data_IF_239752043604
#
_entry.id   IF_239752043604
#
_cell.length_a   1.000
_cell.length_b   1.000
_cell.length_c   1.000
_cell.angle_alpha   90.00
_cell.angle_beta   90.00
_cell.angle_gamma   90.00
#
_symmetry.space_group_name_H-M   'P 1'
#
loop_
_entity.id
_entity.type
_entity.pdbx_description
1 polymer ?
#
# COMPACT_ATOMS: atom_id res chain seq x y z
N UNK A 1 -14.09 -4.16 52.29
CA UNK A 1 -12.93 -3.84 51.65
C UNK A 1 -13.30 -3.26 49.77
N UNK A 2 -13.40 -2.41 49.52
CA UNK A 2 -13.99 -2.10 48.02
C UNK A 2 -12.74 -2.14 47.27
N UNK A 3 -13.09 -2.80 45.77
CA UNK A 3 -11.61 -3.22 44.95
C UNK A 3 -11.58 -1.79 43.95
N UNK A 4 -10.86 -0.99 44.33
CA UNK A 4 -10.47 0.47 43.53
C UNK A 4 -10.31 0.13 42.01
N UNK A 5 -10.91 0.29 40.76
CA UNK A 5 -10.72 -0.24 39.49
C UNK A 5 -10.14 1.29 38.93
N UNK A 6 -8.81 1.05 38.85
CA UNK A 6 -8.43 2.33 37.78
C UNK A 6 -8.62 2.66 36.36
N UNK A 7 -9.65 3.43 36.49
CA UNK A 7 -10.17 4.16 35.39
C UNK A 7 -8.81 4.48 34.54
N UNK A 8 -8.07 3.93 33.38
CA UNK A 8 -7.26 4.47 32.57
C UNK A 8 -7.74 5.83 31.89
N UNK A 9 -7.22 6.94 32.12
CA UNK A 9 -7.71 8.12 31.38
C UNK A 9 -7.00 7.98 30.20
N UNK A 10 -8.18 8.03 28.94
CA UNK A 10 -7.70 7.96 27.78
C UNK A 10 -7.25 9.64 27.13
N UNK A 11 -6.20 10.14 26.73
CA UNK A 11 -5.77 11.86 26.70
C UNK A 11 -7.01 12.02 25.55
N UNK A 12 -7.64 12.93 24.99
CA UNK A 12 -8.26 13.28 24.09
C UNK A 12 -7.68 14.01 23.11
N UNK A 13 -7.94 13.14 21.89
CA UNK A 13 -7.29 12.87 20.44
C UNK A 13 -6.66 11.98 20.15
N UNK A 14 -6.62 10.83 20.72
CA UNK A 14 -6.50 8.78 20.12
C UNK A 14 -7.89 8.72 19.91
N UNK A 15 -7.68 8.62 18.42
CA UNK A 15 -9.56 8.14 17.84
C UNK A 15 -8.38 6.69 17.54
N UNK A 16 -7.71 5.56 18.32
CA UNK A 16 -7.58 4.58 17.88
C UNK A 16 -8.24 3.70 18.88
N UNK A 17 -8.98 2.85 17.96
CA UNK A 17 -9.59 1.62 18.11
C UNK A 17 -8.35 0.47 17.73
N UNK A 18 -7.82 0.17 18.45
CA UNK A 18 -6.77 -1.34 18.44
C UNK A 18 -7.46 -2.18 18.27
N UNK A 19 -7.91 -2.63 17.08
CA UNK A 19 -8.44 -4.09 16.86
C UNK A 19 -7.66 -4.97 17.01
N UNK A 20 -8.03 -5.98 18.36
CA UNK A 20 -7.34 -7.09 18.46
C UNK A 20 -7.49 -7.91 17.30
N UNK A 21 -6.60 -8.84 16.42
CA UNK A 21 -7.23 -9.84 15.66
C UNK A 21 -8.25 -10.78 15.70
N UNK A 22 -9.34 -11.29 15.14
CA UNK A 22 -9.96 -12.32 15.23
C UNK A 22 -9.63 -13.73 15.09
N UNK A 23 -8.99 -13.68 14.23
CA UNK A 23 -8.33 -14.64 14.53
C UNK A 23 -6.65 -15.08 14.91
N UNK A 24 -6.82 -16.30 15.02
CA UNK A 24 -5.55 -17.07 15.65
C UNK A 24 -4.32 -17.84 14.30
N UNK A 25 -3.44 -16.95 14.29
CA UNK A 25 -3.00 -17.63 13.08
C UNK A 25 -2.06 -18.79 13.65
N UNK A 26 -2.29 -20.01 12.98
CA UNK A 26 -1.54 -21.98 13.12
C UNK A 26 -0.05 -21.42 12.45
N UNK A 27 0.50 -20.71 11.26
CA UNK A 27 1.57 -20.41 11.16
C UNK A 27 2.76 -20.06 12.45
N UNK A 28 3.56 -20.37 13.14
CA UNK A 28 4.36 -19.64 13.88
C UNK A 28 4.71 -18.31 13.55
N UNK A 29 5.53 -18.09 12.29
CA UNK A 29 5.64 -16.75 11.94
C UNK A 29 5.00 -15.97 12.06
N UNK A 30 3.81 -16.11 11.87
CA UNK A 30 2.58 -15.24 11.65
C UNK A 30 2.25 -14.67 13.26
N UNK A 31 2.03 -16.04 13.46
CA UNK A 31 2.05 -15.88 15.42
C UNK A 31 2.65 -14.77 15.72
N UNK A 32 4.11 -14.93 15.81
CA UNK A 32 5.39 -14.44 16.22
C UNK A 32 4.71 -13.09 15.63
N UNK A 33 5.23 -12.68 14.78
CA UNK A 33 4.78 -11.22 13.89
C UNK A 33 3.30 -10.70 14.20
N UNK A 34 2.28 -10.97 14.53
CA UNK A 34 1.29 -10.68 15.66
C UNK A 34 1.63 -10.02 16.65
N UNK A 35 2.30 -11.05 17.23
CA UNK A 35 2.89 -10.94 18.89
C UNK A 35 3.65 -9.24 18.86
N UNK A 36 4.86 -9.84 17.67
CA UNK A 36 5.75 -8.44 18.11
C UNK A 36 5.28 -6.88 17.44
N UNK A 37 4.27 -6.93 16.81
CA UNK A 37 3.05 -5.31 16.53
C UNK A 37 3.61 -4.41 17.46
N UNK A 38 3.22 -4.38 18.53
CA UNK A 38 2.67 -3.70 19.22
C UNK A 38 4.11 -2.98 19.65
N UNK A 39 5.37 -3.87 20.35
CA UNK A 39 6.73 -3.66 20.71
C UNK A 39 7.72 -3.10 19.14
N UNK A 40 7.16 -3.38 18.58
CA UNK A 40 8.68 -3.43 17.15
C UNK A 40 8.05 -2.82 15.81
N UNK A 41 6.89 -2.69 16.02
CA UNK A 41 6.43 -2.47 14.46
C UNK A 41 5.72 -0.93 14.45
N UNK A 42 4.80 -1.18 15.49
CA UNK A 42 3.78 -0.11 15.62
C UNK A 42 4.53 1.06 15.65
N UNK A 43 5.70 1.90 16.00
CA UNK A 43 6.38 3.16 16.31
C UNK A 43 6.61 3.18 14.66
N UNK A 44 6.85 2.17 13.85
CA UNK A 44 7.48 2.36 12.49
C UNK A 44 5.98 3.48 11.82
N UNK A 45 4.47 3.09 11.81
CA UNK A 45 3.39 3.25 11.63
C UNK A 45 3.04 4.48 12.25
N UNK A 46 3.16 4.76 13.29
CA UNK A 46 2.95 6.01 14.19
C UNK A 46 3.79 7.21 13.20
N UNK A 47 5.53 6.71 13.12
CA UNK A 47 6.25 7.93 12.65
C UNK A 47 5.52 8.06 11.19
N UNK A 48 5.20 7.01 10.70
CA UNK A 48 4.60 7.67 9.10
C UNK A 48 3.35 8.40 9.05
N UNK A 49 2.18 8.55 9.96
CA UNK A 49 1.19 8.71 10.15
C UNK A 49 1.65 10.43 10.73
N UNK A 50 2.66 10.29 11.44
CA UNK A 50 3.12 12.13 12.09
C UNK A 50 3.56 12.60 10.73
N UNK A 51 5.03 12.00 10.38
CA UNK A 51 5.71 12.60 9.62
C UNK A 51 5.28 12.78 7.67
N UNK A 52 4.83 11.62 7.38
CA UNK A 52 4.81 11.51 5.97
C UNK A 52 3.38 11.89 5.89
N UNK A 53 2.19 11.79 6.37
CA UNK A 53 0.42 12.09 6.38
C UNK A 53 0.84 13.52 6.01
N UNK A 54 1.09 14.32 7.00
CA UNK A 54 1.11 15.57 6.27
C UNK A 54 2.26 15.96 4.72
N UNK A 55 3.01 15.45 4.49
CA UNK A 55 4.00 15.28 3.53
C UNK A 55 2.90 15.38 2.13
N UNK A 56 2.21 14.06 2.42
CA UNK A 56 1.94 13.19 1.12
C UNK A 56 0.27 14.37 0.69
N UNK A 57 -0.76 15.19 2.19
CA UNK A 57 -1.80 15.70 2.10
C UNK A 57 -1.18 17.00 1.37
N UNK A 58 -0.03 17.60 2.02
CA UNK A 58 0.51 18.81 0.99
C UNK A 58 0.96 18.72 -0.42
N UNK A 59 1.43 17.91 -0.85
CA UNK A 59 1.97 17.30 -2.13
C UNK A 59 0.38 17.21 -3.19
N UNK A 60 -0.56 16.43 -2.49
CA UNK A 60 -1.63 16.36 -2.97
C UNK A 60 -2.95 17.88 -3.33
N UNK A 61 -2.76 18.45 -1.99
CA UNK A 61 -3.30 19.84 -2.10
C UNK A 61 -2.49 20.62 -3.33
N UNK A 62 -1.47 20.56 -3.66
CA UNK A 62 -0.76 21.37 -4.68
C UNK A 62 -0.92 20.15 -5.99
N UNK A 63 -1.19 18.98 -6.10
CA UNK A 63 -0.75 18.20 -7.41
C UNK A 63 -2.15 18.10 -7.78
N UNK A 64 -3.44 18.30 -7.22
CA UNK A 64 -4.74 17.87 -7.36
C UNK A 64 -5.49 18.70 -7.27
N UNK A 65 -5.35 19.99 -6.70
CA UNK A 65 -6.13 21.05 -6.77
C UNK A 65 -7.00 21.18 -5.61
N UNK A 66 -7.10 20.14 -4.25
CA UNK A 66 -8.11 19.27 -4.08
C UNK A 66 -7.86 19.72 -2.45
N UNK A 67 -8.52 19.93 -1.56
CA UNK A 67 -8.61 19.73 0.15
C UNK A 67 -9.70 19.16 0.75
N UNK A 68 -9.02 18.41 1.70
CA UNK A 68 -10.03 17.38 2.62
C UNK A 68 -10.30 18.32 3.57
N UNK A 69 -12.04 18.17 3.62
CA UNK A 69 -12.35 18.86 4.79
C UNK A 69 -13.33 17.53 5.55
N UNK A 70 -12.46 16.29 5.90
CA UNK A 70 -13.60 16.02 7.02
C UNK A 70 -13.37 16.32 8.08
N UNK A 71 -14.77 16.14 8.68
CA UNK A 71 -14.63 16.46 10.41
C UNK A 71 -16.20 15.29 11.15
N UNK A 72 -15.77 15.52 11.80
CA UNK A 72 -17.27 14.39 12.36
C UNK A 72 -18.44 14.99 12.07
N UNK A 73 -19.29 13.77 12.06
CA UNK A 73 -20.60 14.44 11.84
C UNK A 73 -21.12 15.23 13.05
N UNK A 74 -21.84 16.58 12.27
CA UNK A 74 -22.05 17.59 13.51
C UNK A 74 -21.12 18.99 13.98
N UNK A 75 -19.45 18.51 13.75
CA UNK A 75 -18.69 19.83 13.71
C UNK A 75 -18.13 20.61 12.43
N UNK A 76 -18.55 21.38 12.79
CA UNK A 76 -17.61 22.32 11.25
C UNK A 76 -16.03 22.27 11.50
N UNK A 77 -15.78 21.71 11.08
CA UNK A 77 -14.17 21.55 10.92
C UNK A 77 -13.26 23.03 9.75
N UNK A 78 -13.19 23.73 10.74
CA UNK A 78 -11.80 24.62 10.02
C UNK A 78 -10.83 24.28 9.61
N UNK A 79 -10.50 24.07 8.02
CA UNK A 79 -9.13 23.66 7.54
C UNK A 79 -9.29 22.08 6.65
N UNK A 80 -8.21 21.84 6.25
CA UNK A 80 -7.44 20.29 5.81
C UNK A 80 -7.35 19.42 7.16
N UNK A 81 -8.40 18.82 7.49
CA UNK A 81 -8.32 17.85 8.62
C UNK A 81 -7.88 16.62 7.97
N UNK A 82 -7.60 16.38 7.12
CA UNK A 82 -7.68 14.95 6.18
C UNK A 82 -8.50 13.59 6.70
N UNK A 83 -8.63 12.37 6.93
CA UNK A 83 -9.05 11.72 7.29
C UNK A 83 -8.50 10.89 8.30
N UNK A 84 -9.67 9.91 9.19
CA UNK A 84 -8.80 8.48 9.85
C UNK A 84 -8.13 7.63 9.42
N UNK A 85 -7.06 7.43 10.07
CA UNK A 85 -6.16 6.32 9.60
C UNK A 85 -6.30 5.29 11.12
N UNK A 86 -6.35 4.00 10.66
CA UNK A 86 -6.81 2.71 11.08
C UNK A 86 -5.60 1.91 11.11
N UNK A 87 -5.46 1.01 11.87
CA UNK A 87 -4.01 0.29 11.39
C UNK A 87 -4.71 -1.61 12.36
N UNK A 88 -4.81 -1.86 11.35
CA UNK A 88 -5.40 -3.40 11.42
C UNK A 88 -4.68 -4.70 10.70
N UNK A 89 -4.78 -5.52 11.97
CA UNK A 89 -3.91 -7.12 10.83
C UNK A 89 -3.94 -7.43 9.84
N UNK A 90 -5.20 -7.33 9.39
CA UNK A 90 -5.91 -7.35 8.26
C UNK A 90 -7.03 -7.27 7.82
N UNK A 91 -7.90 -7.10 6.38
CA UNK A 91 -9.26 -6.90 6.37
C UNK A 91 -10.05 -7.85 6.69
N UNK A 92 -10.07 -8.61 6.74
CA UNK A 92 -11.36 -9.62 7.27
C UNK A 92 -10.47 -11.08 7.75
N UNK A 93 -8.88 -11.21 7.93
CA UNK A 93 -8.38 -12.00 8.57
C UNK A 93 -7.76 -13.25 7.34
N UNK A 94 -8.41 -12.30 6.37
CA UNK A 94 -8.15 -13.47 5.01
C UNK A 94 -6.79 -13.51 4.39
N UNK A 95 -5.54 -12.84 4.61
CA UNK A 95 -4.63 -12.85 4.11
C UNK A 95 -3.45 -13.87 5.38
N UNK A 96 -3.80 -13.67 6.58
CA UNK A 96 -3.70 -14.64 7.39
C UNK A 96 -4.17 -16.23 7.38
N UNK A 97 -5.41 -16.31 7.22
CA UNK A 97 -5.64 -18.07 6.79
C UNK A 97 -4.95 -18.24 5.25
N UNK A 98 -5.01 -17.51 3.96
CA UNK A 98 -4.43 -18.00 3.33
C UNK A 98 -2.50 -18.29 3.69
N UNK A 99 -1.76 -17.67 4.25
CA UNK A 99 -0.63 -17.69 4.44
C UNK A 99 -0.77 -19.49 5.81
N UNK A 100 -1.66 -19.58 6.55
CA UNK A 100 -2.01 -20.52 7.06
C UNK A 100 -2.20 -21.69 6.17
N UNK A 101 -2.65 -21.47 4.97
CA UNK A 101 -3.50 -22.60 4.39
C UNK A 101 -2.52 -22.97 3.60
N UNK A 102 -1.61 -22.29 2.77
CA UNK A 102 -0.76 -22.61 1.76
C UNK A 102 0.86 -22.84 2.42
N UNK A 103 0.81 -22.33 3.74
CA UNK A 103 2.41 -22.39 3.69
C UNK A 103 2.36 -22.44 5.25
N UNK A 104 1.53 -23.56 6.20
CA UNK A 104 1.70 -24.00 7.38
C UNK A 104 2.88 -24.16 8.34
N UNK A 105 3.76 -24.44 7.81
CA UNK A 105 5.05 -24.96 8.66
C UNK A 105 6.51 -23.85 8.08
N UNK A 106 6.06 -22.80 7.19
CA UNK A 106 7.17 -22.18 7.00
C UNK A 106 7.59 -20.80 8.03
N UNK A 107 8.57 -21.41 8.03
CA UNK A 107 9.24 -20.42 9.09
C UNK A 107 10.19 -19.49 8.17
N UNK A 108 9.71 -17.93 8.66
CA UNK A 108 10.52 -16.56 7.94
C UNK A 108 11.62 -16.33 8.28
N UNK A 109 12.42 -16.41 9.17
CA UNK A 109 13.93 -16.44 9.68
C UNK A 109 14.57 -17.68 8.87
N UNK A 110 14.40 -19.09 8.83
CA UNK A 110 15.01 -20.28 7.86
C UNK A 110 14.79 -19.42 6.48
N UNK A 111 13.78 -19.16 6.20
CA UNK A 111 13.40 -18.51 4.78
C UNK A 111 14.46 -17.58 4.52
N UNK A 112 14.13 -16.46 5.28
CA UNK A 112 14.92 -15.34 4.99
C UNK A 112 16.92 -15.73 4.78
N UNK A 113 17.38 -16.93 5.98
CA UNK A 113 18.41 -17.26 6.04
C UNK A 113 19.01 -17.83 4.69
N UNK A 114 17.84 -18.74 3.90
CA UNK A 114 18.13 -19.78 3.28
C UNK A 114 18.55 -18.66 1.76
N UNK A 115 17.53 -17.77 2.10
CA UNK A 115 17.52 -16.79 0.79
C UNK A 115 19.02 -16.18 0.42
N UNK A 116 19.44 -15.53 1.85
CA UNK A 116 20.68 -14.91 1.91
C UNK A 116 22.13 -15.76 1.46
N UNK A 117 22.02 -17.31 1.39
CA UNK A 117 22.75 -18.58 1.71
C UNK A 117 22.51 -18.63 -0.02
N UNK A 118 21.33 -18.65 -1.02
CA UNK A 118 21.39 -19.07 -2.30
C UNK A 118 22.36 -17.25 -2.71
N UNK A 119 21.79 -16.40 -2.15
CA UNK A 119 22.05 -14.57 -3.16
C UNK A 119 23.93 -14.83 -3.08
N UNK A 120 24.37 -15.34 -1.40
CA UNK A 120 25.98 -15.58 -1.49
C UNK A 120 26.66 -16.98 -2.32
N UNK A 121 25.80 -18.07 -2.75
CA UNK A 121 26.82 -19.04 -3.63
C UNK A 121 26.09 -18.43 -4.86
N UNK A 122 25.42 -18.02 -5.65
CA UNK A 122 25.15 -16.85 -6.48
C UNK A 122 26.78 -16.19 -7.03
N UNK A 123 26.58 -15.39 -5.86
CA UNK A 123 27.92 -14.47 -5.96
C UNK A 123 29.30 -15.28 -6.05
N UNK A 124 29.52 -15.99 -5.31
CA UNK A 124 31.18 -16.70 -5.97
C UNK A 124 31.12 -18.05 -6.41
N UNK A 125 30.11 -18.14 -6.84
CA UNK A 125 29.69 -19.41 -7.95
C UNK A 125 30.95 -19.67 -9.03
N UNK A 126 31.82 -18.76 -9.65
CA UNK A 126 33.17 -18.77 -10.03
C UNK A 126 34.14 -19.62 -9.50
N UNK A 127 34.20 -19.70 -7.96
CA UNK A 127 35.37 -19.88 -7.48
C UNK A 127 35.19 -21.41 -7.47
N UNK A 128 34.04 -22.20 -7.38
CA UNK A 128 33.60 -23.50 -7.55
C UNK A 128 33.89 -24.26 -8.92
N UNK A 129 34.30 -23.52 -9.81
CA UNK A 129 34.17 -24.40 -11.08
C UNK A 129 36.33 -25.48 -11.54
N UNK A 130 36.87 -25.26 -10.60
CA UNK A 130 38.63 -25.52 -11.23
C UNK A 130 38.10 -27.11 -10.08
N UNK A 131 37.45 -27.21 -9.16
CA UNK A 131 37.60 -28.77 -8.44
C UNK A 131 36.08 -29.31 -8.49
N UNK A 132 36.16 -30.56 -9.12
CA UNK A 132 34.96 -30.93 -9.62
C UNK A 132 34.26 -31.66 -8.66
N UNK A 133 34.42 -31.54 -7.06
CA UNK A 133 33.91 -32.24 -5.94
C UNK A 133 32.87 -31.13 -5.03
N UNK A 134 33.77 -30.12 -4.87
CA UNK A 134 33.74 -28.90 -4.85
C UNK A 134 32.25 -27.95 -5.43
N UNK A 135 32.13 -27.88 -7.08
CA UNK A 135 31.60 -27.80 -7.95
C UNK A 135 30.10 -28.38 -7.75
N UNK A 136 29.97 -30.20 -7.51
CA UNK A 136 29.29 -30.43 -7.32
C UNK A 136 28.47 -30.17 -5.67
N UNK A 137 29.15 -30.27 -4.86
CA UNK A 137 28.67 -29.92 -3.65
C UNK A 137 28.13 -28.48 -3.63
N UNK A 138 28.88 -27.37 -4.03
CA UNK A 138 27.65 -25.95 -4.77
C UNK A 138 26.63 -26.08 -5.31
N UNK A 139 26.69 -26.94 -6.17
CA UNK A 139 25.32 -26.95 -7.78
C UNK A 139 23.97 -27.84 -6.52
N UNK A 140 24.65 -29.15 -5.64
CA UNK A 140 23.46 -29.31 -5.37
C UNK A 140 22.89 -28.69 -4.17
N UNK A 141 23.87 -28.13 -3.32
CA UNK A 141 22.85 -26.75 -2.50
C UNK A 141 22.55 -25.85 -2.91
N UNK A 142 22.52 -25.12 -4.19
CA UNK A 142 21.90 -24.11 -4.85
C UNK A 142 20.60 -24.72 -5.00
N UNK A 143 21.00 -25.75 -5.65
CA UNK A 143 19.55 -26.98 -5.74
C UNK A 143 19.06 -26.83 -5.38
N UNK A 144 18.93 -27.20 -4.15
CA UNK A 144 17.97 -27.94 -2.70
C UNK A 144 17.81 -26.59 -2.33
N UNK A 145 18.39 -25.59 -1.92
CA UNK A 145 17.71 -24.17 -1.36
C UNK A 145 16.89 -23.55 -2.58
N UNK A 146 17.24 -23.88 -4.03
CA UNK A 146 16.19 -23.31 -4.70
C UNK A 146 14.71 -24.04 -4.73
N UNK A 147 14.93 -25.22 -4.95
CA UNK A 147 13.56 -25.97 -4.67
C UNK A 147 13.46 -25.47 -3.72
N UNK A 148 13.59 -25.76 -2.01
CA UNK A 148 12.74 -25.29 -1.03
C UNK A 148 12.32 -23.82 -1.16
N UNK A 149 12.96 -23.18 -1.61
CA UNK A 149 12.45 -21.24 -1.89
C UNK A 149 11.45 -21.93 -2.55
N UNK A 150 11.35 -22.04 -3.80
CA UNK A 150 9.82 -22.39 -4.73
C UNK A 150 9.09 -23.00 -4.04
N UNK A 151 8.94 -24.18 -3.44
CA UNK A 151 8.16 -25.03 -2.61
C UNK A 151 7.54 -23.99 -1.26
N UNK A 152 7.74 -23.06 -0.97
CA UNK A 152 7.23 -22.05 -0.16
C UNK A 152 7.66 -20.62 -0.42
N UNK A 153 7.36 -20.05 -1.90
CA UNK A 153 7.35 -19.37 -1.87
C UNK A 153 6.27 -18.11 -1.28
N UNK A 154 6.63 -17.42 -0.35
CA UNK A 154 5.73 -16.06 0.29
C UNK A 154 4.90 -15.29 -1.18
N UNK A 155 5.33 -15.42 -2.09
CA UNK A 155 4.73 -14.80 -3.42
C UNK A 155 3.19 -15.42 -3.22
N UNK A 156 2.88 -16.75 -2.96
CA UNK A 156 2.23 -17.83 -3.23
C UNK A 156 0.83 -16.96 -2.91
N UNK A 157 0.71 -16.75 -1.29
CA UNK A 157 -0.79 -16.16 -0.92
C UNK A 157 -0.75 -14.49 -1.54
N UNK A 158 0.23 -13.60 -1.73
CA UNK A 158 -0.21 -12.37 -2.68
C UNK A 158 -0.64 -13.10 -4.12
N UNK A 159 -0.09 -13.60 -4.72
CA UNK A 159 -0.79 -13.83 -6.06
C UNK A 159 -1.92 -14.61 -5.71
N UNK A 160 -2.41 -15.58 -5.03
CA UNK A 160 -3.57 -16.23 -4.93
C UNK A 160 -4.61 -14.92 -4.43
N UNK A 161 -3.90 -14.32 -3.64
CA UNK A 161 -5.51 -12.74 -3.17
C UNK A 161 -5.18 -12.06 -4.21
N UNK A 162 -4.43 -11.82 -4.96
CA UNK A 162 -4.39 -10.49 -5.99
C UNK A 162 -5.39 -11.10 -7.30
N UNK A 163 -5.37 -12.20 -7.15
CA UNK A 163 -5.64 -12.97 -8.69
C UNK A 163 -7.12 -13.32 -8.39
N UNK A 164 -7.61 -13.30 -7.33
CA UNK A 164 -9.62 -13.30 -6.92
C UNK A 164 -9.88 -12.22 -7.56
N UNK A 165 -10.62 -11.62 -8.46
CA UNK A 165 -11.70 -11.04 -8.90
C UNK A 165 -12.45 -10.56 -7.12
N UNK A 166 -12.58 -9.06 -7.23
CA UNK A 166 -13.69 -8.79 -6.34
C UNK A 166 -12.88 -8.00 -5.03
N UNK A 167 -13.43 -8.33 -3.53
CA UNK A 167 -12.69 -7.77 -2.18
C UNK A 167 -11.25 -7.64 -1.87
N UNK A 168 -10.30 -9.04 -2.48
CA UNK A 168 -9.23 -8.78 -2.53
C UNK A 168 -8.23 -8.18 -2.87
N UNK A 169 -8.78 -7.07 -3.97
CA UNK A 169 -7.71 -5.86 -4.31
C UNK A 169 -6.83 -4.98 -3.53
N UNK A 170 -7.57 -5.13 -2.49
CA UNK A 170 -7.08 -4.21 -0.91
C UNK A 170 -6.08 -4.54 0.21
N UNK A 171 -5.50 -4.99 -0.46
CA UNK A 171 -4.47 -6.21 0.24
C UNK A 171 -3.46 -5.51 1.40
N UNK A 172 -3.09 -4.30 0.89
CA UNK A 172 -2.21 -3.35 1.87
C UNK A 172 -2.80 -2.39 2.34
N UNK A 173 -3.48 -1.87 1.92
CA UNK A 173 -4.89 -1.12 2.41
C UNK A 173 -6.59 -0.68 2.14
N UNK A 174 -6.93 0.45 2.52
CA UNK A 174 -7.95 0.45 1.95
C UNK A 174 -8.58 1.91 2.48
N UNK A 175 -9.13 2.63 1.53
CA UNK A 175 -9.96 3.70 1.63
C UNK A 175 -11.48 3.42 1.72
N UNK A 176 -12.38 3.81 2.78
CA UNK A 176 -13.70 3.55 3.05
C UNK A 176 -14.54 4.81 2.50
N UNK A 177 -15.34 4.96 1.82
CA UNK A 177 -16.34 5.66 1.10
C UNK A 177 -17.31 6.57 2.07
N UNK A 178 -17.59 5.26 2.73
CA UNK A 178 -18.93 5.57 3.89
C UNK A 178 -18.83 6.47 5.52
N UNK A 179 -17.15 5.86 5.76
CA UNK A 179 -17.17 6.49 6.70
C UNK A 179 -15.92 7.51 6.84
N UNK A 180 -15.49 7.51 5.66
CA UNK A 180 -14.27 8.73 4.81
C UNK A 180 -13.20 8.20 5.48
N UNK A 181 -12.88 6.97 5.78
CA UNK A 181 -11.29 6.79 6.96
C UNK A 181 -10.45 5.53 6.47
N UNK A 182 -9.51 5.67 6.36
CA UNK A 182 -8.02 4.92 5.85
C UNK A 182 -7.94 3.67 6.57
N UNK A 183 -7.72 2.33 6.31
CA UNK A 183 -7.38 1.35 6.88
C UNK A 183 -6.05 0.57 6.44
N UNK A 184 -4.95 0.37 7.03
CA UNK A 184 -3.72 -0.18 6.80
C UNK A 184 -3.56 -1.58 7.66
N UNK A 185 -3.17 -2.68 6.64
CA UNK A 185 -3.17 -3.80 7.05
C UNK A 185 -1.33 -4.28 7.26
N UNK A 186 -1.27 -4.28 8.38
CA UNK A 186 0.05 -4.22 9.02
C UNK A 186 0.84 -6.18 8.66
N UNK A 187 -0.32 -7.00 8.76
CA UNK A 187 0.11 -8.48 8.21
C UNK A 187 0.87 -8.52 7.09
N UNK A 188 -0.52 -8.17 5.79
CA UNK A 188 0.53 -8.33 4.63
C UNK A 188 1.18 -7.37 4.32
N UNK A 189 1.63 -5.99 4.81
CA UNK A 189 2.72 -5.49 4.80
C UNK A 189 4.14 -5.74 5.24
N UNK A 190 4.32 -6.46 6.18
CA UNK A 190 5.50 -7.11 7.17
C UNK A 190 5.82 -8.05 6.62
N UNK A 191 5.03 -8.98 6.16
CA UNK A 191 5.39 -10.13 5.05
C UNK A 191 5.74 -9.77 4.05
N UNK A 192 4.94 -8.82 3.08
CA UNK A 192 5.61 -8.32 1.57
C UNK A 192 6.44 -7.24 1.93
N UNK A 193 7.33 -7.02 3.21
CA UNK A 193 8.54 -6.34 3.40
C UNK A 193 9.39 -7.37 3.57
N UNK A 194 9.29 -8.19 4.14
CA UNK A 194 10.47 -9.74 4.39
C UNK A 194 10.39 -10.17 3.05
N UNK A 195 9.46 -10.80 2.10
CA UNK A 195 9.48 -11.15 0.95
C UNK A 195 10.33 -10.49 -0.04
N UNK A 196 10.11 -9.23 -0.48
CA UNK A 196 10.62 -7.91 -1.67
C UNK A 196 11.84 -7.33 -0.99
N UNK A 197 12.07 -7.75 0.39
CA UNK A 197 13.53 -7.21 1.12
C UNK A 197 13.44 -5.64 0.65
N UNK A 198 12.53 -5.00 1.36
CA UNK A 198 12.27 -4.07 1.39
C UNK A 198 11.64 -3.20 2.77
N UNK A 199 12.04 -1.79 3.14
CA UNK A 199 11.72 -1.40 4.49
C UNK A 199 9.95 -1.40 4.47
N UNK A 200 10.22 -1.58 6.08
CA UNK A 200 8.46 -1.00 6.50
C UNK A 200 7.89 0.46 6.13
N UNK A 201 8.98 1.43 6.64
CA UNK A 201 8.57 2.72 6.26
C UNK A 201 8.04 2.91 5.32
N UNK A 202 8.76 2.50 4.31
CA UNK A 202 8.66 3.08 3.01
C UNK A 202 7.51 2.15 1.99
N UNK A 203 6.85 1.45 2.12
CA UNK A 203 6.20 0.39 2.42
C UNK A 203 4.57 0.75 2.50
N UNK A 204 4.59 1.41 4.06
CA UNK A 204 3.24 2.54 4.46
C UNK A 204 3.25 3.33 3.59
N UNK A 205 4.29 4.27 3.60
CA UNK A 205 4.39 5.82 2.75
C UNK A 205 3.53 5.54 1.36
N UNK A 206 4.16 4.40 0.45
CA UNK A 206 3.72 4.23 -0.50
C UNK A 206 1.85 3.80 -0.59
N UNK A 207 1.60 3.46 0.17
CA UNK A 207 -0.02 2.61 0.54
C UNK A 207 -0.84 3.83 0.96
N UNK A 208 -0.20 4.51 1.87
CA UNK A 208 -0.50 5.42 2.39
C UNK A 208 -0.96 6.69 1.35
N UNK A 209 0.05 7.29 0.39
CA UNK A 209 -0.17 7.63 -0.43
C UNK A 209 -1.38 7.36 -1.62
N UNK A 210 -1.47 6.09 -2.05
CA UNK A 210 -2.20 5.48 -2.84
C UNK A 210 -3.80 5.89 -2.05
N UNK A 211 -3.79 5.22 -0.92
CA UNK A 211 -5.31 5.80 0.00
C UNK A 211 -5.75 6.87 0.20
N UNK A 212 -4.57 8.07 0.67
CA UNK A 212 -5.14 9.06 0.63
C UNK A 212 -5.80 10.02 -0.60
N UNK A 213 -5.05 9.69 -2.14
CA UNK A 213 -5.25 9.79 -3.34
C UNK A 213 -6.75 9.36 -3.55
N UNK A 214 -7.37 8.28 -3.24
CA UNK A 214 -8.65 7.83 -2.75
C UNK A 214 -9.78 8.73 -2.41
N UNK A 215 -8.82 9.13 -0.88
CA UNK A 215 -9.43 10.27 -0.32
C UNK A 215 -10.43 11.15 -1.09
N UNK A 216 -8.79 12.00 -1.47
CA UNK A 216 -8.93 13.11 -2.05
C UNK A 216 -9.79 13.19 -3.56
N UNK A 217 -9.86 12.05 -3.99
CA UNK A 217 -10.65 11.97 -5.33
C UNK A 217 -12.38 11.89 -4.75
N UNK A 218 -12.25 11.24 -3.98
CA UNK A 218 -13.77 11.03 -3.12
C UNK A 218 -14.23 12.45 -2.37
N UNK A 219 -13.58 12.50 -1.46
CA UNK A 219 -13.80 13.57 -0.17
C UNK A 219 -13.37 15.01 -0.38
N UNK A 220 -12.71 15.33 -1.68
CA UNK A 220 -11.57 16.58 -1.74
C UNK A 220 -12.59 17.48 -2.14
N UNK A 221 -12.44 18.78 -1.94
CA UNK A 221 -13.28 19.84 -2.47
C UNK A 221 -11.99 20.24 -2.81
N UNK A 222 -12.77 20.65 -4.62
CA UNK A 222 -12.21 22.18 -5.28
C UNK A 222 -12.18 23.20 -4.92
N UNK A 223 -11.35 24.28 -5.54
CA UNK A 223 -11.47 25.43 -5.00
C UNK A 223 -12.86 26.44 -5.25
N UNK A 224 -14.16 25.35 -6.08
CA UNK A 224 -15.22 26.25 -5.72
C UNK A 224 -16.42 25.43 -4.69
N UNK A 225 -15.28 24.52 -3.81
CA UNK A 225 -15.81 23.77 -2.81
C UNK A 225 -16.54 22.60 -3.46
N UNK A 226 -16.52 22.38 -4.40
CA UNK A 226 -17.21 21.11 -4.95
C UNK A 226 -16.36 19.72 -4.80
N UNK A 227 -17.65 18.54 -4.50
CA UNK A 227 -16.75 17.45 -4.38
C UNK A 227 -17.17 16.36 -5.41
N UNK A 228 -16.67 15.52 -5.95
CA UNK A 228 -17.34 14.54 -7.22
C UNK A 228 -18.04 12.99 -6.25
N UNK A 229 -19.40 14.07 -6.11
CA UNK A 229 -20.52 13.03 -5.45
C UNK A 229 -20.49 11.46 -6.24
N UNK A 230 -20.30 10.86 -7.49
CA UNK A 230 -20.70 9.93 -8.31
C UNK A 230 -19.22 9.19 -8.43
N UNK A 231 -18.35 9.49 -7.81
CA UNK A 231 -16.76 8.89 -7.55
C UNK A 231 -16.70 7.50 -7.82
N UNK A 232 -17.51 6.96 -6.78
CA UNK A 232 -17.61 5.37 -6.40
C UNK A 232 -18.01 4.58 -7.89
N UNK A 233 -19.25 5.41 -8.65
CA UNK A 233 -19.57 5.12 -9.60
C UNK A 233 -18.50 4.99 -11.27
N UNK A 234 -17.49 5.74 -10.84
CA UNK A 234 -16.91 5.98 -11.83
C UNK A 234 -15.99 4.37 -12.12
N UNK A 235 -15.84 4.63 -13.90
CA UNK A 235 -14.80 3.49 -13.94
C UNK A 235 -13.60 2.66 -12.94
N UNK A 236 -13.61 1.83 -12.83
CA UNK A 236 -12.25 1.34 -12.40
C UNK A 236 -10.90 1.59 -12.66
N UNK A 237 -10.90 1.73 -13.51
CA UNK A 237 -8.94 2.24 -14.63
C UNK A 237 -9.36 3.69 -14.17
N UNK A 238 -10.52 4.96 -13.80
CA UNK A 238 -10.32 6.04 -13.79
C UNK A 238 -9.84 6.13 -12.49
N UNK A 239 -10.91 5.39 -11.41
CA UNK A 239 -10.31 5.12 -9.80
C UNK A 239 -8.97 5.01 -9.43
N UNK A 240 -8.41 3.77 -9.81
CA UNK A 240 -7.15 3.29 -9.13
C UNK A 240 -6.29 3.81 -10.41
N UNK A 241 -6.48 4.19 -11.48
CA UNK A 241 -5.20 4.66 -12.46
C UNK A 241 -4.96 6.30 -12.07
N UNK A 242 -6.00 6.70 -11.29
CA UNK A 242 -5.69 8.53 -10.80
C UNK A 242 -5.05 8.03 -9.62
N UNK A 243 -5.39 7.27 -8.60
CA UNK A 243 -4.77 6.73 -7.48
C UNK A 243 -3.64 6.31 -7.46
N UNK A 244 -3.08 5.75 -8.61
CA UNK A 244 -1.66 4.97 -8.73
C UNK A 244 -0.90 6.44 -9.44
N UNK A 245 -1.73 7.28 -10.50
CA UNK A 245 -0.48 8.10 -11.41
C UNK A 245 -0.18 9.36 -10.02
N UNK A 246 -1.18 9.99 -9.18
CA UNK A 246 -0.32 10.49 -8.24
C UNK A 246 0.16 10.29 -7.11
N UNK A 247 -0.09 8.81 -6.98
CA UNK A 247 1.65 7.87 -6.06
C UNK A 247 2.48 7.95 -6.67
N UNK A 248 2.56 7.28 -7.86
CA UNK A 248 3.96 7.89 -8.69
C UNK A 248 4.58 9.43 -8.72
N UNK A 249 4.05 10.02 -8.85
CA UNK A 249 4.19 11.70 -8.40
C UNK A 249 4.49 12.07 -7.50
N UNK A 250 3.43 11.67 -6.62
CA UNK A 250 4.44 11.53 -4.95
C UNK A 250 5.58 10.83 -4.93
N UNK A 251 6.14 9.76 -5.08
CA UNK A 251 7.56 9.03 -5.11
C UNK A 251 8.44 9.62 -5.88
N UNK A 252 8.02 9.74 -7.20
CA UNK A 252 9.00 10.75 -7.99
C UNK A 252 9.69 12.26 -7.36
N UNK A 253 8.72 12.74 -6.70
CA UNK A 253 9.29 14.04 -5.80
C UNK A 253 10.20 13.82 -5.06
N UNK A 254 10.05 12.40 -4.26
CA UNK A 254 11.04 12.09 -3.27
C UNK A 254 11.63 10.80 -3.11
N UNK A 255 12.24 10.78 -4.82
CA UNK A 255 13.08 9.23 -4.75
C UNK A 255 14.45 9.67 -4.65
N UNK A 256 14.91 11.13 -5.40
CA UNK A 256 16.56 11.32 -5.36
C UNK A 256 16.62 11.63 -3.76
N UNK A 257 15.94 11.88 -2.80
CA UNK A 257 16.11 11.61 -1.17
C UNK A 257 16.41 10.24 -0.46
N UNK A 258 15.02 9.82 -1.29
CA UNK A 258 14.80 8.39 -0.38
C UNK A 258 14.30 7.42 -1.89
N UNK A 259 15.49 6.92 -2.33
CA UNK A 259 16.23 6.14 -3.24
C UNK A 259 14.86 4.31 -2.99
N UNK A 260 15.32 4.28 -1.73
CA UNK A 260 14.28 3.04 -1.47
C UNK A 260 12.61 3.11 -1.46
N UNK A 261 11.93 4.58 -1.55
CA UNK A 261 10.68 4.58 -1.77
C UNK A 261 10.59 4.32 -3.18
N UNK A 262 11.20 4.41 -4.33
CA UNK A 262 11.04 3.81 -5.68
C UNK A 262 10.96 2.27 -5.39
N UNK A 263 12.22 1.79 -4.98
CA UNK A 263 12.16 0.35 -5.04
C UNK A 263 10.73 -0.05 -4.38
N UNK A 264 10.09 0.13 -3.61
CA UNK A 264 9.09 -0.09 -2.84
C UNK A 264 7.96 -0.09 -3.90
N UNK A 265 7.28 0.95 -4.69
CA UNK A 265 6.55 1.05 -5.22
C UNK A 265 6.91 0.60 -6.38
N UNK A 266 8.02 0.04 -7.23
CA UNK A 266 8.36 -0.57 -8.22
C UNK A 266 7.62 -2.13 -7.56
N UNK A 267 8.17 -2.22 -7.02
CA UNK A 267 7.70 -4.26 -6.19
C UNK A 267 6.20 -3.92 -5.43
N UNK A 268 5.27 -3.08 -5.39
CA UNK A 268 4.04 -2.90 -5.09
C UNK A 268 3.07 -2.92 -6.48
N UNK A 269 3.63 -2.29 -7.68
CA UNK A 269 3.11 -1.87 -8.35
C UNK A 269 3.11 -3.87 -9.12
N UNK A 270 4.63 -4.41 -9.13
CA UNK A 270 4.53 -5.98 -9.88
C UNK A 270 3.65 -6.58 -9.34
N UNK A 271 2.53 -7.32 -10.43
CA UNK A 271 1.75 -8.00 -9.69
C UNK A 271 0.24 -7.85 -9.37
N UNK A 272 -0.05 -6.36 -9.68
CA UNK A 272 -1.04 -5.21 -9.99
C UNK A 272 -2.00 -5.54 -11.19
N UNK A 273 -2.99 -5.36 -10.59
CA UNK A 273 -4.16 -5.67 -12.18
C UNK A 273 -3.97 -4.60 -12.73
N UNK A 274 -4.63 -4.51 -14.39
CA UNK A 274 -4.44 -3.92 -15.19
C UNK A 274 -4.96 -2.37 -14.81
N UNK A 275 -6.08 -2.07 -14.65
CA UNK A 275 -6.40 -1.04 -13.04
C UNK A 275 -5.55 -0.05 -12.73
N UNK A 276 -4.43 -0.74 -11.97
CA UNK A 276 -3.49 0.04 -11.42
C UNK A 276 -2.31 0.41 -12.04
N UNK A 277 -1.99 -0.13 -13.54
CA UNK A 277 -1.12 0.19 -14.64
C UNK A 277 -1.73 0.97 -15.69
N UNK A 278 -3.01 1.17 -15.62
CA UNK A 278 -3.88 1.74 -16.71
C UNK A 278 -3.70 3.76 -16.93
N UNK A 279 -3.12 3.96 -15.90
CA UNK A 279 -2.17 5.26 -16.12
C UNK A 279 -1.49 5.68 -17.34
N UNK A 280 -0.46 4.12 -16.80
CA UNK A 280 0.92 4.49 -18.28
C UNK A 280 0.27 4.59 -19.12
N UNK A 281 -0.54 4.15 -19.89
CA UNK A 281 -1.40 4.55 -21.31
C UNK A 281 -1.42 6.03 -21.66
N UNK A 282 -1.27 6.86 -20.74
CA UNK A 282 -1.85 8.42 -20.54
C UNK A 282 -0.51 9.27 -20.19
N UNK A 283 -0.04 8.81 -19.25
CA UNK A 283 0.92 9.58 -18.55
C UNK A 283 2.01 10.22 -19.14
N UNK A 284 2.67 9.79 -19.91
CA UNK A 284 3.56 10.04 -20.78
C UNK A 284 3.60 11.20 -21.62
N UNK A 285 2.04 11.08 -22.42
CA UNK A 285 1.54 12.32 -23.26
C UNK A 285 0.72 13.35 -22.21
N UNK A 286 0.40 13.48 -20.93
CA UNK A 286 0.59 14.86 -20.51
C UNK A 286 1.13 14.77 -19.15
N UNK A 287 1.29 16.12 -19.03
CA UNK A 287 1.98 16.94 -17.59
C UNK A 287 0.77 16.93 -16.71
N UNK A 288 1.59 16.82 -15.63
CA UNK A 288 0.65 17.15 -14.27
C UNK A 288 -0.66 18.13 -14.13
N UNK A 289 -0.45 18.86 -14.48
CA UNK A 289 -1.00 20.29 -14.96
C UNK A 289 -2.15 20.08 -15.85
N UNK A 290 -1.79 19.31 -17.18
CA UNK A 290 -3.10 18.83 -17.60
C UNK A 290 -3.54 17.38 -16.74
N UNK A 291 -2.91 17.05 -16.42
CA UNK A 291 -4.22 15.81 -15.59
C UNK A 291 -4.88 16.17 -14.61
N UNK A 292 -4.57 17.20 -14.06
CA UNK A 292 -5.04 17.98 -12.70
C UNK A 292 -6.41 19.11 -13.65
N UNK A 293 -5.72 19.50 -14.24
CA UNK A 293 -7.35 20.18 -15.50
C UNK A 293 -8.53 19.19 -15.13
N UNK A 294 -7.76 17.75 -16.47
CA UNK A 294 -8.59 16.62 -16.69
C UNK A 294 -9.64 16.63 -15.49
N UNK A 295 -8.83 16.30 -14.38
CA UNK A 295 -9.29 15.77 -13.10
C UNK A 295 -10.34 16.94 -12.97
N UNK A 296 -10.35 18.30 -13.03
CA UNK A 296 -11.17 19.37 -12.55
C UNK A 296 -12.59 18.73 -14.07
N UNK A 297 -12.34 18.98 -14.99
CA UNK A 297 -13.05 18.42 -15.88
C UNK A 297 -14.36 17.17 -15.61
N UNK A 298 -13.35 16.52 -15.19
CA UNK A 298 -14.41 14.74 -14.88
C UNK A 298 -15.35 14.96 -13.78
N UNK A 299 -14.63 15.85 -12.96
CA UNK A 299 -15.57 16.26 -11.78
C UNK A 299 -16.78 16.71 -11.46
N UNK A 300 -16.41 18.14 -12.29
CA UNK A 300 -17.71 18.97 -12.87
C UNK A 300 -18.35 18.44 -14.04
N UNK A 301 -18.35 17.45 -15.16
CA UNK A 301 -19.12 16.90 -15.58
C UNK A 301 -19.55 15.22 -15.23
N UNK A 302 -19.04 14.97 -14.30
CA UNK A 302 -19.49 13.77 -13.39
C UNK A 302 -18.84 12.35 -14.73
N UNK A 303 -17.72 12.52 -15.40
CA UNK A 303 -17.33 11.11 -15.97
C UNK A 303 -17.47 10.21 -15.51
N UNK A 304 -17.90 9.15 -15.88
CA UNK A 304 -17.68 8.13 -15.54
C UNK A 304 -16.86 6.72 -16.54
N UNK A 305 -17.27 6.86 -17.64
CA UNK A 305 -16.62 5.54 -18.39
C UNK A 305 -15.07 6.22 -18.59
N UNK A 306 -14.21 5.33 -18.65
CA UNK A 306 -13.18 5.31 -19.01
C UNK A 306 -12.72 6.00 -20.67
N UNK A 307 -13.18 5.67 -21.42
CA UNK A 307 -13.36 6.46 -23.06
C UNK A 307 -13.65 8.38 -22.78
N UNK A 308 -14.88 8.68 -22.05
CA UNK A 308 -15.11 9.66 -21.59
C UNK A 308 -14.23 10.64 -21.04
N UNK A 309 -13.26 9.91 -20.08
CA UNK A 309 -12.02 10.65 -19.26
C UNK A 309 -10.41 10.66 -20.06
N UNK A 310 -10.47 9.38 -21.11
CA UNK A 310 -9.70 9.90 -22.21
C UNK A 310 -9.96 10.95 -23.50
N UNK A 311 -11.25 11.61 -23.36
CA UNK A 311 -11.63 12.33 -24.02
C UNK A 311 -11.51 13.86 -23.04
N UNK A 312 -11.03 13.82 -22.17
CA UNK A 312 -10.81 14.88 -21.16
C UNK A 312 -9.57 14.89 -20.50
N UNK A 313 -8.79 14.12 -20.97
CA UNK A 313 -7.39 14.32 -21.02
C UNK A 313 -7.14 14.86 -22.12
N UNK A 314 -7.40 14.69 -23.25
CA UNK A 314 -6.87 15.40 -24.26
C UNK A 314 -7.66 16.34 -24.30
N UNK A 315 -8.75 17.00 -24.07
CA UNK A 315 -9.02 18.40 -23.90
C UNK A 315 -8.33 19.12 -23.05
N UNK A 316 -7.72 18.39 -21.98
CA UNK A 316 -6.81 19.52 -20.94
C UNK A 316 -5.42 19.86 -21.82
N UNK A 317 -4.85 18.50 -22.57
CA UNK A 317 -3.91 18.94 -23.49
C UNK A 317 -3.87 19.80 -24.19
N UNK A 318 -4.96 19.63 -25.29
CA UNK A 318 -5.35 20.93 -25.88
C UNK A 318 -5.82 22.69 -25.28
N UNK A 319 -5.91 22.38 -24.47
CA UNK A 319 -6.56 24.10 -24.32
C UNK A 319 -4.70 24.66 -23.17
N UNK A 320 -4.39 24.13 -23.06
CA UNK A 320 -2.83 23.98 -22.16
C UNK A 320 -1.73 24.34 -23.39
N UNK A 321 -1.52 24.02 -24.62
CA UNK A 321 -0.77 23.96 -25.73
C UNK A 321 -1.34 24.93 -25.76
#
# INVERSE_FOLDING_TARGET
>A
MARTTTKKTHAPGSTELFEQARYTPKNHSVAKLLNEYSSKYMQVFDKVKSDWNPAIREFYRSAMGLRLYSGTKGKKVVGDAGVPIQIRPDRDDTFMKAVDDMLPNLDFERYAALRGLRDALLRTSAHFTEDPERKRIHDWMLADIRSYLQANSLAGPFTEMMNKPGKHRSLFGLYTYEDQHIELFYMPLLIFCKYNEVDLQWAIVVVLAHELAHAYHHAGKDNDGRVWVNMPKAHLWIKEGLAEYYTEWFVKAHEREYPALRKVYDRLLQGSGEEYTSYLEWKEDHSLEQVKLALSMVRRHDVRTYEAFKGKLAEAKRLMN
#
